data_IF_011099796026
#
_entry.id   IF_011099796026
#
_cell.length_a   1.000
_cell.length_b   1.000
_cell.length_c   1.000
_cell.angle_alpha   90.00
_cell.angle_beta   90.00
_cell.angle_gamma   90.00
#
_symmetry.space_group_name_H-M   'P 1'
#
loop_
_entity.id
_entity.type
_entity.pdbx_description
1 polymer ?
#
# COMPACT_ATOMS: atom_id res chain seq x y z
N UNK A 1 14.07 -9.75 -6.11
CA UNK A 1 13.86 -10.47 -5.18
C UNK A 1 15.26 -12.02 -5.04
N UNK A 2 15.15 -12.84 -6.30
CA UNK A 2 16.02 -13.55 -6.47
C UNK A 2 17.27 -13.42 -6.23
N UNK A 3 18.19 -12.18 -6.82
CA UNK A 3 19.81 -11.59 -6.68
C UNK A 3 19.84 -10.96 -5.15
N UNK A 4 18.78 -10.49 -4.10
CA UNK A 4 19.11 -11.01 -2.67
C UNK A 4 19.25 -11.73 -1.76
N UNK A 5 18.02 -12.80 -2.12
CA UNK A 5 18.39 -14.35 -1.67
C UNK A 5 19.61 -15.16 -1.85
N UNK A 6 20.00 -15.21 -3.18
CA UNK A 6 20.65 -15.86 -3.65
C UNK A 6 22.32 -15.41 -3.01
N UNK A 7 22.52 -14.02 -3.49
CA UNK A 7 23.56 -13.25 -2.91
C UNK A 7 23.93 -13.28 -1.43
N UNK A 8 22.51 -13.40 -0.46
CA UNK A 8 22.89 -13.76 1.04
C UNK A 8 23.11 -15.44 1.56
N UNK A 9 22.63 -16.28 0.59
CA UNK A 9 23.22 -17.24 1.03
C UNK A 9 24.75 -17.70 0.16
N UNK A 10 25.04 -16.65 -1.05
CA UNK A 10 26.54 -17.49 -1.67
C UNK A 10 27.16 -16.43 -0.15
N UNK A 11 27.07 -15.40 0.72
CA UNK A 11 27.74 -14.94 1.89
C UNK A 11 27.68 -15.72 2.71
N UNK A 12 26.49 -16.46 3.65
CA UNK A 12 26.45 -17.17 4.15
C UNK A 12 27.00 -18.53 3.83
N UNK A 13 27.20 -18.89 2.90
CA UNK A 13 28.35 -20.14 2.61
C UNK A 13 29.73 -19.99 2.26
N UNK A 14 30.10 -18.12 2.92
CA UNK A 14 31.60 -17.60 2.77
C UNK A 14 31.81 -18.16 1.62
N UNK A 15 31.39 -18.03 0.41
CA UNK A 15 31.61 -17.68 -1.14
C UNK A 15 31.75 -16.06 -2.19
N UNK A 16 30.96 -15.48 -1.16
CA UNK A 16 30.70 -14.53 -2.04
C UNK A 16 31.11 -13.04 -0.58
N UNK A 17 31.89 -11.74 -0.34
CA UNK A 17 31.81 -10.65 0.90
C UNK A 17 30.69 -10.00 0.62
N UNK A 18 29.57 -10.05 2.02
CA UNK A 18 28.85 -9.08 1.82
C UNK A 18 28.87 -7.73 1.15
N UNK A 19 29.99 -6.85 1.23
CA UNK A 19 30.50 -5.60 1.04
C UNK A 19 30.34 -5.79 -1.01
N UNK A 20 30.88 -6.73 -0.93
CA UNK A 20 30.72 -7.17 -2.60
C UNK A 20 29.22 -7.34 -2.69
N UNK A 21 28.36 -8.36 -2.31
CA UNK A 21 27.15 -8.35 -2.28
C UNK A 21 26.70 -6.96 -2.77
N UNK A 22 26.35 -5.99 -1.32
CA UNK A 22 25.90 -4.39 -1.53
C UNK A 22 26.10 -4.07 -2.99
N UNK A 23 27.56 -3.95 -2.91
CA UNK A 23 28.13 -3.09 -4.42
C UNK A 23 27.45 -4.10 -5.80
N UNK A 24 27.12 -5.26 -5.75
CA UNK A 24 26.22 -5.47 -6.82
C UNK A 24 25.26 -5.65 -6.99
N UNK A 25 24.30 -5.54 -5.97
CA UNK A 25 23.07 -5.00 -5.70
C UNK A 25 22.44 -3.45 -6.09
N UNK A 26 23.71 -2.92 -5.67
CA UNK A 26 23.31 -1.35 -5.69
C UNK A 26 22.97 -1.45 -7.65
N UNK A 27 24.42 -1.85 -7.73
CA UNK A 27 25.02 -1.69 -9.61
C UNK A 27 23.41 -2.35 -10.32
N UNK A 28 22.50 -3.71 -9.76
CA UNK A 28 21.99 -3.92 -10.29
C UNK A 28 20.65 -2.93 -10.61
N UNK A 29 20.37 -1.68 -9.10
CA UNK A 29 19.43 -1.36 -9.23
C UNK A 29 19.21 0.15 -10.01
N UNK A 30 20.29 0.19 -11.05
CA UNK A 30 20.45 1.41 -11.58
C UNK A 30 19.69 1.49 -13.26
N UNK A 31 18.82 0.24 -13.65
CA UNK A 31 18.44 0.20 -14.91
C UNK A 31 17.15 -0.66 -14.70
N UNK A 32 16.13 -0.27 -13.82
CA UNK A 32 14.93 -0.47 -14.02
C UNK A 32 14.34 0.44 -14.41
N UNK A 33 13.37 0.15 -15.61
CA UNK A 33 12.54 1.96 -16.22
C UNK A 33 11.31 0.67 -16.15
N UNK A 34 10.38 1.66 -16.23
CA UNK A 34 8.72 1.25 -15.23
C UNK A 34 8.52 0.57 -17.09
N UNK A 35 7.55 -0.46 -16.98
CA UNK A 35 6.67 -0.96 -18.24
C UNK A 35 6.27 0.09 -18.78
N UNK A 36 5.74 0.83 -18.67
CA UNK A 36 4.69 1.78 -19.43
C UNK A 36 5.25 2.97 -20.01
N UNK A 37 6.99 3.18 -19.01
CA UNK A 37 7.35 3.76 -19.74
C UNK A 37 8.01 3.39 -20.81
N UNK A 38 8.55 1.91 -21.23
CA UNK A 38 9.16 1.66 -22.12
C UNK A 38 7.93 1.22 -23.51
N UNK A 39 6.90 0.97 -22.84
CA UNK A 39 5.63 0.74 -23.95
C UNK A 39 5.42 1.83 -24.54
N UNK A 40 5.45 3.40 -23.83
CA UNK A 40 4.92 4.59 -24.39
C UNK A 40 6.53 5.20 -25.30
N UNK A 41 7.63 4.91 -24.69
CA UNK A 41 8.88 5.01 -25.46
C UNK A 41 8.67 3.73 -26.79
N UNK A 42 8.65 2.54 -26.97
CA UNK A 42 8.51 2.06 -27.71
C UNK A 42 6.79 2.29 -29.19
N UNK A 43 6.18 3.49 -28.69
CA UNK A 43 4.86 4.15 -29.54
C UNK A 43 4.20 2.27 -29.41
N UNK A 44 3.86 1.67 -28.11
CA UNK A 44 2.75 0.45 -28.36
C UNK A 44 1.63 0.84 -27.27
N UNK A 45 1.90 2.18 -26.50
CA UNK A 45 0.82 2.71 -26.04
C UNK A 45 0.89 4.31 -26.25
N UNK A 46 -0.05 5.02 -25.37
CA UNK A 46 0.16 6.35 -25.35
C UNK A 46 0.62 6.87 -24.10
N UNK A 47 0.91 7.81 -23.56
CA UNK A 47 1.02 8.45 -22.18
C UNK A 47 -0.77 8.14 -21.50
N UNK A 48 -1.43 8.39 -21.69
CA UNK A 48 -3.16 8.02 -21.19
C UNK A 48 -3.04 6.97 -21.45
N UNK A 49 -2.93 6.34 -21.63
CA UNK A 49 -3.21 4.71 -21.54
C UNK A 49 -2.71 4.06 -20.87
N UNK A 50 -1.28 4.05 -20.86
CA UNK A 50 0.16 3.69 -19.49
C UNK A 50 -0.56 4.36 -18.22
N UNK A 51 -1.07 5.51 -18.06
CA UNK A 51 -1.60 6.16 -16.79
C UNK A 51 -2.82 5.51 -16.48
N UNK A 52 -3.58 5.13 -18.05
CA UNK A 52 -5.00 4.61 -17.30
C UNK A 52 -4.71 3.40 -16.41
N UNK A 53 -3.88 2.39 -17.65
CA UNK A 53 -3.30 1.32 -16.27
C UNK A 53 -2.69 1.45 -15.08
N UNK A 54 -1.86 2.24 -14.95
CA UNK A 54 -1.24 2.60 -13.55
C UNK A 54 -2.35 3.02 -12.43
N UNK A 55 -3.45 3.52 -13.09
CA UNK A 55 -4.96 4.09 -12.37
C UNK A 55 -5.74 2.74 -11.75
N UNK A 56 -6.01 2.26 -12.82
CA UNK A 56 -6.42 0.19 -12.50
C UNK A 56 -6.06 -0.51 -11.93
N UNK A 57 -4.27 -0.13 -11.53
CA UNK A 57 -3.36 -1.05 -11.08
C UNK A 57 -4.18 -0.71 -9.73
N UNK A 58 -3.92 0.48 -9.01
CA UNK A 58 -4.22 0.63 -7.64
C UNK A 58 -5.11 0.53 -7.15
N UNK A 59 -6.78 0.02 -8.11
CA UNK A 59 -7.80 -0.12 -8.18
C UNK A 59 -7.90 -1.68 -7.62
N UNK A 60 -7.34 -2.67 -8.43
CA UNK A 60 -7.92 -3.81 -8.62
C UNK A 60 -6.85 -4.71 -8.64
N UNK A 61 -5.56 -4.58 -8.20
CA UNK A 61 -4.60 -5.50 -7.99
C UNK A 61 -4.48 -6.38 -8.67
N UNK A 62 -4.06 -5.78 -10.22
CA UNK A 62 -3.46 -6.55 -11.49
C UNK A 62 -2.11 -6.10 -11.48
N UNK A 63 -1.50 -6.80 -12.29
CA UNK A 63 -0.11 -6.69 -13.16
C UNK A 63 -0.36 -5.84 -14.23
N UNK A 64 0.57 -4.56 -14.80
CA UNK A 64 0.31 -3.85 -15.47
C UNK A 64 0.04 -4.53 -17.17
N UNK A 65 0.80 -6.02 -17.62
CA UNK A 65 0.59 -6.38 -18.29
C UNK A 65 -0.96 -7.22 -18.59
N UNK A 66 -1.21 -7.55 -17.60
CA UNK A 66 -2.90 -7.89 -17.74
C UNK A 66 -3.66 -7.21 -17.69
N UNK A 67 -3.66 -6.00 -17.44
CA UNK A 67 -4.84 -4.65 -17.76
C UNK A 67 -4.75 -4.50 -19.12
N UNK A 68 -3.47 -4.15 -19.50
CA UNK A 68 -3.04 -3.96 -21.11
C UNK A 68 -3.72 -4.90 -21.91
N UNK A 69 -3.59 -5.76 -21.73
CA UNK A 69 -4.04 -7.10 -22.47
C UNK A 69 -5.51 -7.44 -22.71
N UNK A 70 -6.12 -7.30 -21.29
CA UNK A 70 -7.46 -7.04 -20.79
C UNK A 70 -8.28 -5.99 -21.56
N UNK A 71 -7.37 -4.89 -21.44
CA UNK A 71 -7.78 -3.48 -22.71
C UNK A 71 -7.72 -3.67 -23.79
N UNK A 72 -6.89 -4.80 -24.52
CA UNK A 72 -7.16 -5.36 -25.93
C UNK A 72 -6.08 -3.98 -26.22
N UNK A 73 -4.92 -3.47 -25.18
CA UNK A 73 -4.17 -2.64 -25.66
C UNK A 73 -2.60 -3.25 -26.08
N UNK A 74 -2.18 -4.22 -25.60
CA UNK A 74 -1.39 -5.31 -25.72
C UNK A 74 -1.37 -6.23 -25.96
N UNK A 75 -1.00 -7.28 -26.75
CA UNK A 75 -0.59 -8.37 -26.78
C UNK A 75 0.12 -9.27 -25.90
N UNK A 76 0.23 -10.61 -25.53
CA UNK A 76 1.18 -11.80 -24.61
C UNK A 76 2.52 -11.32 -25.05
N UNK A 77 2.72 -11.28 -26.36
CA UNK A 77 4.29 -11.28 -27.48
C UNK A 77 4.65 -10.33 -27.01
N UNK A 78 3.73 -9.06 -27.06
CA UNK A 78 4.60 -7.87 -26.99
C UNK A 78 4.89 -7.10 -25.28
N UNK A 79 3.86 -7.67 -24.53
CA UNK A 79 4.23 -7.66 -22.81
C UNK A 79 5.61 -8.50 -22.70
N UNK A 80 5.82 -9.82 -23.18
CA UNK A 80 7.00 -10.52 -23.46
C UNK A 80 8.13 -9.96 -23.90
N UNK A 81 7.96 -9.11 -24.73
CA UNK A 81 9.38 -7.97 -25.42
C UNK A 81 9.50 -7.09 -24.47
N UNK A 82 8.39 -6.57 -23.74
CA UNK A 82 8.61 -5.20 -23.14
C UNK A 82 9.58 -5.66 -21.82
N UNK A 83 9.11 -7.17 -21.20
CA UNK A 83 9.97 -8.27 -19.88
C UNK A 83 11.25 -8.14 -20.65
N UNK A 84 11.59 -8.42 -21.78
CA UNK A 84 12.80 -8.80 -22.10
C UNK A 84 13.85 -7.29 -21.89
N UNK A 85 13.03 -6.48 -22.82
CA UNK A 85 13.87 -4.93 -22.44
C UNK A 85 13.85 -4.28 -21.31
N UNK A 86 13.04 -4.95 -20.32
CA UNK A 86 13.49 -4.76 -19.22
C UNK A 86 14.37 -5.51 -18.42
N UNK A 87 14.87 -5.89 -18.74
CA UNK A 87 15.84 -6.61 -18.53
C UNK A 87 15.81 -8.18 -17.14
N UNK A 88 16.29 -9.06 -17.77
CA UNK A 88 15.60 -10.16 -16.71
C UNK A 88 16.64 -9.81 -15.56
N UNK A 89 15.66 -9.70 -14.53
CA UNK A 89 16.78 -9.16 -12.63
C UNK A 89 17.78 -10.62 -13.05
N UNK A 90 16.94 -11.63 -12.82
CA UNK A 90 18.00 -12.68 -12.88
C UNK A 90 19.54 -12.56 -13.66
N UNK A 91 19.55 -12.41 -14.79
CA UNK A 91 20.50 -12.29 -15.62
C UNK A 91 21.16 -11.13 -15.34
N UNK A 92 20.48 -9.92 -15.30
CA UNK A 92 21.12 -8.85 -14.61
C UNK A 92 22.00 -9.28 -13.57
N UNK A 93 21.73 -9.85 -12.34
CA UNK A 93 22.05 -10.13 -11.30
C UNK A 93 23.40 -11.16 -11.54
N UNK A 94 23.01 -11.97 -12.58
CA UNK A 94 24.49 -13.15 -12.65
C UNK A 94 25.23 -12.49 -13.31
N UNK A 95 25.30 -11.70 -14.48
CA UNK A 95 26.11 -10.50 -15.26
C UNK A 95 27.21 -9.81 -14.18
N UNK A 96 26.15 -9.21 -13.02
CA UNK A 96 27.31 -8.23 -12.36
C UNK A 96 27.86 -9.14 -11.48
N UNK A 97 27.57 -10.02 -10.86
CA UNK A 97 28.03 -11.05 -10.17
C UNK A 97 29.34 -11.42 -10.71
N UNK A 98 29.12 -11.89 -11.73
CA UNK A 98 30.56 -12.68 -12.29
C UNK A 98 31.58 -11.63 -12.86
N UNK A 99 31.27 -10.54 -13.18
CA UNK A 99 31.63 -9.66 -13.39
C UNK A 99 32.24 -8.49 -11.83
N UNK A 100 31.85 -8.29 -10.50
CA UNK A 100 32.63 -7.73 -9.80
C UNK A 100 33.12 -9.08 -8.85
N UNK A 101 32.78 -10.16 -8.73
CA UNK A 101 33.69 -11.05 -8.26
C UNK A 101 34.33 -12.34 -8.74
N UNK A 102 35.08 -13.07 -7.88
CA UNK A 102 35.73 -14.26 -8.19
C UNK A 102 35.42 -15.41 -9.00
N UNK A 103 33.68 -15.53 -8.67
CA UNK A 103 32.78 -16.40 -8.92
C UNK A 103 32.98 -17.01 -10.37
N UNK A 104 33.37 -17.95 -11.03
CA UNK A 104 33.07 -18.12 -12.32
C UNK A 104 31.57 -19.12 -12.59
N UNK A 105 31.12 -18.51 -14.04
CA UNK A 105 30.12 -18.95 -14.63
C UNK A 105 30.00 -20.24 -14.37
N UNK A 106 30.96 -21.33 -14.88
CA UNK A 106 31.06 -23.04 -14.68
C UNK A 106 30.34 -23.44 -13.28
N UNK A 107 30.51 -22.46 -12.07
CA UNK A 107 29.91 -22.97 -11.06
C UNK A 107 28.93 -22.24 -10.45
N UNK A 108 28.38 -21.15 -11.13
CA UNK A 108 26.86 -20.84 -10.86
C UNK A 108 25.79 -21.77 -10.57
N UNK A 109 25.88 -22.67 -11.67
CA UNK A 109 24.53 -23.63 -11.60
C UNK A 109 24.67 -24.98 -10.58
N UNK A 110 25.51 -25.05 -9.94
CA UNK A 110 25.94 -25.86 -9.19
C UNK A 110 25.77 -24.98 -7.43
N UNK A 111 26.20 -24.21 -7.52
CA UNK A 111 25.48 -23.33 -6.15
C UNK A 111 23.84 -22.57 -5.77
N UNK A 112 23.45 -22.35 -7.83
CA UNK A 112 21.64 -22.33 -7.33
C UNK A 112 21.15 -23.40 -6.82
N UNK A 113 21.81 -24.39 -7.63
CA UNK A 113 21.19 -26.04 -6.93
C UNK A 113 21.03 -26.43 -5.57
N UNK A 114 22.64 -26.12 -4.91
CA UNK A 114 22.51 -26.16 -3.63
C UNK A 114 21.80 -25.21 -3.08
N UNK A 115 21.23 -23.91 -3.43
CA UNK A 115 20.20 -22.86 -2.95
C UNK A 115 18.78 -22.89 -2.87
N UNK A 116 18.31 -23.78 -4.19
CA UNK A 116 17.47 -24.11 -4.08
C UNK A 116 16.89 -25.30 -3.39
N UNK A 117 17.80 -26.42 -3.03
CA UNK A 117 17.50 -27.07 -2.05
C UNK A 117 17.33 -26.72 -0.46
N UNK A 118 18.17 -25.91 -0.42
CA UNK A 118 18.69 -25.00 0.78
C UNK A 118 17.14 -24.53 1.30
N UNK A 119 16.32 -23.74 0.09
CA UNK A 119 15.27 -23.14 0.37
C UNK A 119 13.92 -24.12 0.38
N UNK A 120 14.14 -25.35 -0.33
CA UNK A 120 13.14 -26.28 -0.54
C UNK A 120 12.17 -25.48 -1.68
N UNK A 121 12.57 -25.20 -2.76
CA UNK A 121 11.70 -24.94 -3.77
C UNK A 121 11.92 -26.34 -4.45
N UNK A 122 10.63 -26.17 -5.53
CA UNK A 122 10.49 -27.04 -6.36
C UNK A 122 10.79 -26.35 -8.06
N UNK A 123 11.24 -27.15 -8.55
CA UNK A 123 11.35 -26.30 -9.92
C UNK A 123 10.86 -25.33 -10.39
N UNK A 124 9.38 -25.22 -10.54
CA UNK A 124 8.46 -24.02 -10.80
C UNK A 124 8.75 -22.92 -9.71
N UNK A 125 8.65 -22.80 -8.59
CA UNK A 125 8.95 -21.94 -7.13
C UNK A 125 10.54 -21.20 -7.90
N UNK A 126 11.28 -22.22 -8.16
CA UNK A 126 12.76 -21.70 -8.62
C UNK A 126 12.58 -20.60 -10.04
N UNK A 127 11.83 -21.07 -10.43
CA UNK A 127 11.45 -20.69 -12.43
C UNK A 127 10.68 -19.01 -12.09
N UNK A 128 9.87 -19.13 -10.84
CA UNK A 128 8.97 -18.13 -10.51
C UNK A 128 10.12 -16.98 -9.75
N UNK A 129 11.03 -17.45 -8.73
CA UNK A 129 11.76 -16.81 -7.99
C UNK A 129 12.68 -15.80 -9.08
N UNK A 130 13.33 -16.35 -10.27
CA UNK A 130 13.73 -16.45 -11.31
C UNK A 130 13.34 -14.82 -12.02
N UNK A 131 11.74 -14.96 -11.94
CA UNK A 131 11.02 -13.75 -12.92
C UNK A 131 10.57 -13.00 -11.83
N UNK A 132 10.92 -13.21 -10.37
CA UNK A 132 10.43 -12.23 -9.43
C UNK A 132 8.67 -12.13 -9.28
N UNK A 133 8.65 -13.62 -9.87
CA UNK A 133 7.22 -13.99 -9.52
C UNK A 133 6.57 -13.95 -7.95
N UNK A 134 6.12 -13.05 -7.60
CA UNK A 134 5.87 -13.21 -6.05
C UNK A 134 4.82 -14.32 -6.18
N UNK A 135 3.83 -14.28 -6.74
CA UNK A 135 2.39 -15.74 -6.57
C UNK A 135 3.35 -16.96 -6.86
N UNK A 136 3.79 -17.41 -7.76
CA UNK A 136 4.46 -18.79 -7.76
C UNK A 136 5.62 -18.69 -6.54
N UNK A 137 6.01 -17.79 -6.00
CA UNK A 137 7.11 -18.26 -5.18
C UNK A 137 6.53 -18.13 -3.69
N UNK A 138 5.97 -17.00 -3.32
CA UNK A 138 4.83 -16.71 -1.56
C UNK A 138 5.05 -17.70 -0.90
N UNK A 139 4.35 -19.20 -2.05
CA UNK A 139 3.67 -20.39 -0.94
C UNK A 139 4.92 -21.12 -0.34
N UNK A 140 6.02 -21.00 -1.11
CA UNK A 140 7.63 -21.29 -0.62
C UNK A 140 7.63 -20.96 1.12
N UNK A 141 7.39 -19.76 1.38
CA UNK A 141 7.63 -19.29 2.44
C UNK A 141 6.93 -18.69 3.62
N UNK A 142 5.60 -19.48 3.03
CA UNK A 142 4.22 -19.52 3.97
C UNK A 142 3.58 -20.85 4.47
N UNK A 143 4.44 -21.82 4.87
CA UNK A 143 3.99 -23.53 4.45
C UNK A 143 3.64 -23.35 5.86
N UNK A 144 3.83 -22.83 6.96
CA UNK A 144 3.10 -23.30 8.33
C UNK A 144 2.35 -21.88 8.24
N UNK A 145 1.79 -20.98 7.47
CA UNK A 145 0.69 -20.06 7.40
C UNK A 145 -0.23 -20.37 6.05
N UNK A 146 -0.73 -21.54 5.87
CA UNK A 146 -1.93 -21.86 4.49
C UNK A 146 -3.03 -20.87 4.16
N UNK A 147 -3.45 -20.98 3.26
CA UNK A 147 -4.73 -20.08 3.02
C UNK A 147 -4.85 -18.84 2.82
N UNK A 148 -5.46 -17.76 3.57
CA UNK A 148 -5.39 -16.23 4.06
C UNK A 148 -3.90 -15.73 3.89
N UNK A 149 -3.37 -16.28 5.01
CA UNK A 149 -1.96 -15.68 5.17
C UNK A 149 -1.01 -15.51 3.64
N UNK A 150 -1.22 -16.52 2.93
CA UNK A 150 -0.49 -16.62 1.97
C UNK A 150 -1.11 -15.87 0.80
N UNK A 151 -2.55 -15.69 0.43
CA UNK A 151 -3.13 -14.52 -0.05
C UNK A 151 -2.31 -13.41 0.31
N UNK A 152 -2.45 -13.38 1.78
CA UNK A 152 -2.27 -11.48 2.34
C UNK A 152 -0.78 -11.32 2.09
N UNK A 153 -0.07 -12.21 2.14
CA UNK A 153 1.12 -12.06 1.88
C UNK A 153 1.68 -11.33 0.58
N UNK A 154 1.23 -12.67 -0.45
CA UNK A 154 1.68 -12.59 -1.66
C UNK A 154 0.61 -10.52 -2.28
N UNK A 155 -0.52 -10.13 -1.80
CA UNK A 155 -1.30 -9.20 -1.79
C UNK A 155 0.35 -7.43 -1.14
N UNK A 156 0.43 -7.79 -0.16
CA UNK A 156 1.57 -6.90 0.55
C UNK A 156 3.08 -6.81 -0.69
N UNK A 157 3.33 -8.47 -0.55
CA UNK A 157 4.89 -8.14 -2.21
C UNK A 157 4.44 -7.61 -3.08
N UNK A 158 3.38 -7.54 -3.83
CA UNK A 158 2.96 -7.16 -5.07
C UNK A 158 2.83 -5.39 -5.02
N UNK A 159 2.03 -5.28 -3.95
CA UNK A 159 2.05 -3.59 -3.57
C UNK A 159 3.65 -2.82 -2.95
N UNK A 160 4.39 -3.55 -1.72
CA UNK A 160 5.69 -3.17 -1.68
C UNK A 160 6.64 -2.86 -2.93
N UNK A 161 6.37 -4.18 -4.08
CA UNK A 161 7.06 -3.79 -5.37
C UNK A 161 6.31 -2.76 -6.27
N UNK A 162 5.00 -2.55 -5.78
CA UNK A 162 4.36 -0.96 -6.91
C UNK A 162 4.59 0.24 -6.49
N UNK A 163 4.56 0.51 -4.84
CA UNK A 163 4.98 1.62 -4.47
C UNK A 163 6.49 2.19 -3.04
N UNK A 164 6.68 0.83 -2.83
CA UNK A 164 7.75 1.24 -1.98
C UNK A 164 9.36 0.90 -2.38
N UNK A 165 9.66 -0.12 -2.64
CA UNK A 165 11.15 -0.95 -3.63
C UNK A 165 10.71 -2.48 -3.92
N UNK A 166 11.81 -2.42 -5.06
CA UNK A 166 11.80 -3.61 -6.20
C UNK A 166 13.01 -4.15 -5.14
N UNK A 167 13.60 -3.54 -4.21
CA UNK A 167 15.02 -3.98 -3.83
C UNK A 167 14.49 -4.79 -2.42
N UNK A 168 13.80 -5.58 -2.43
CA UNK A 168 13.42 -6.42 -0.84
C UNK A 168 13.99 -7.80 -1.28
N UNK A 169 13.76 -8.86 -0.24
CA UNK A 169 13.41 -9.80 0.45
C UNK A 169 12.76 -10.98 1.37
N UNK A 170 12.75 -11.14 1.61
CA UNK A 170 11.45 -11.88 2.62
C UNK A 170 12.33 -13.63 3.10
N UNK A 171 11.61 -13.71 4.32
CA UNK A 171 11.94 -14.74 5.39
C UNK A 171 10.90 -15.71 5.50
N UNK A 172 10.79 -16.93 6.19
CA UNK A 172 9.47 -17.79 5.77
C UNK A 172 8.61 -17.22 7.03
N UNK A 173 7.43 -17.24 6.86
CA UNK A 173 6.51 -17.10 7.78
C UNK A 173 6.36 -17.68 8.89
N UNK A 174 6.26 -17.04 10.01
CA UNK A 174 6.13 -17.89 11.56
C UNK A 174 4.97 -17.87 12.18
N UNK A 175 4.27 -18.46 12.93
CA UNK A 175 3.88 -18.73 14.28
C UNK A 175 4.22 -18.19 14.98
N UNK A 176 3.49 -16.58 15.60
CA UNK A 176 3.58 -16.60 16.95
C UNK A 176 2.77 -16.02 17.65
N UNK A 177 2.79 -15.86 19.04
CA UNK A 177 2.08 -15.64 20.43
C UNK A 177 1.82 -14.50 20.64
N UNK A 178 3.52 -13.70 20.71
CA UNK A 178 3.86 -12.14 21.11
C UNK A 178 4.80 -11.80 20.08
N UNK A 179 4.87 -10.49 20.13
CA UNK A 179 5.23 -9.55 19.07
C UNK A 179 5.91 -8.35 19.44
N UNK A 180 7.58 -7.83 20.10
CA UNK A 180 7.95 -6.93 20.68
C UNK A 180 7.81 -6.14 19.37
N UNK A 181 7.57 -4.88 19.18
CA UNK A 181 7.61 -3.56 18.05
C UNK A 181 7.93 -2.37 18.92
N UNK A 182 8.71 -1.84 17.92
CA UNK A 182 8.70 -0.14 18.67
C UNK A 182 7.72 0.72 17.89
N UNK A 183 7.47 0.50 16.50
CA UNK A 183 6.31 1.03 16.15
C UNK A 183 5.17 -0.20 15.20
N UNK A 184 3.86 0.01 14.87
CA UNK A 184 3.08 -0.32 14.12
C UNK A 184 1.91 -0.26 13.94
N UNK A 185 1.42 -0.41 12.68
CA UNK A 185 0.45 0.22 11.83
C UNK A 185 -0.27 -1.26 11.66
N UNK A 186 -1.66 -1.14 12.05
CA UNK A 186 -2.72 -2.29 11.97
C UNK A 186 -3.80 -2.13 11.66
N UNK A 187 -4.87 -2.90 10.85
CA UNK A 187 -6.20 -2.86 10.71
C UNK A 187 -6.77 -4.16 11.09
N UNK A 188 -7.88 -4.20 11.33
CA UNK A 188 -8.93 -5.04 12.12
C UNK A 188 -10.19 -5.35 10.37
N UNK A 189 -10.61 -5.73 9.76
CA UNK A 189 -11.68 -6.68 9.84
C UNK A 189 -12.05 -7.91 10.16
N UNK A 190 -13.61 -7.81 10.06
CA UNK A 190 -14.83 -8.78 10.97
C UNK A 190 -15.47 -9.15 9.54
N UNK A 191 -15.94 -10.27 10.07
CA UNK A 191 -17.07 -11.04 9.08
C UNK A 191 -17.12 -13.44 9.05
N UNK A 192 -17.29 -13.74 8.05
CA UNK A 192 -17.28 -15.17 8.72
C UNK A 192 -15.91 -15.40 9.17
N UNK A 193 -14.73 -15.02 8.43
CA UNK A 193 -13.41 -14.61 8.99
C UNK A 193 -13.45 -13.09 10.10
N UNK A 194 -12.18 -13.09 10.87
CA UNK A 194 -12.03 -12.04 11.34
C UNK A 194 -10.22 -12.19 11.05
N UNK A 195 -9.96 -10.82 10.57
CA UNK A 195 -8.55 -10.80 9.85
C UNK A 195 -8.12 -9.22 10.59
N UNK A 196 -6.34 -9.45 11.80
CA UNK A 196 -5.85 -7.92 11.36
C UNK A 196 -4.25 -8.28 10.46
N UNK A 197 -4.32 -7.05 9.55
CA UNK A 197 -3.25 -7.18 8.66
C UNK A 197 -2.88 -5.72 9.12
N UNK A 198 -1.10 -5.93 9.64
CA UNK A 198 -0.01 -4.78 9.65
C UNK A 198 1.32 -4.90 9.12
N UNK A 199 1.93 -3.75 9.55
CA UNK A 199 3.16 -3.42 9.22
C UNK A 199 4.27 -3.44 11.06
N UNK A 200 4.87 -3.79 11.19
CA UNK A 200 5.39 -3.95 12.73
C UNK A 200 7.21 -3.98 12.30
N UNK A 201 7.72 -3.06 13.02
CA UNK A 201 9.35 -2.50 13.11
C UNK A 201 9.91 -2.74 14.21
N UNK A 202 10.58 -3.57 14.63
CA UNK A 202 11.17 -4.21 16.06
C UNK A 202 12.26 -3.30 16.86
N UNK A 203 13.31 -2.42 15.50
CA UNK A 203 13.84 -1.88 15.94
C UNK A 203 14.03 -0.23 15.12
N UNK A 204 14.22 0.63 15.46
CA UNK A 204 14.47 2.14 14.70
C UNK A 204 15.35 2.09 13.30
N UNK A 205 14.39 1.75 12.63
CA UNK A 205 15.09 2.10 10.77
C UNK A 205 13.93 2.84 10.63
N UNK A 206 14.46 2.58 8.96
CA UNK A 206 13.73 3.89 7.53
C UNK A 206 12.96 3.01 7.31
N UNK A 207 12.37 1.77 7.12
CA UNK A 207 11.55 0.76 6.75
C UNK A 207 9.74 1.44 7.20
N UNK A 208 9.78 1.99 8.00
CA UNK A 208 8.55 2.99 8.09
C UNK A 208 8.16 4.45 7.24
N UNK A 209 9.42 5.07 7.48
CA UNK A 209 9.95 6.16 6.14
C UNK A 209 9.86 6.00 4.96
N UNK A 210 10.17 4.69 4.60
CA UNK A 210 10.66 4.42 3.14
C UNK A 210 8.90 3.26 2.52
N UNK A 211 8.34 3.19 3.72
CA UNK A 211 6.87 2.59 3.09
C UNK A 211 6.16 4.24 2.75
N UNK A 212 5.85 4.67 4.18
CA UNK A 212 5.33 5.88 4.09
C UNK A 212 5.71 6.95 2.78
N UNK A 213 6.85 7.17 2.68
CA UNK A 213 7.62 8.14 1.46
C UNK A 213 6.99 7.46 -0.09
N UNK A 214 7.14 6.17 0.01
CA UNK A 214 6.63 5.17 -1.35
C UNK A 214 5.32 5.74 -1.53
N UNK A 215 4.44 5.55 -0.42
CA UNK A 215 2.91 5.49 -0.58
C UNK A 215 2.16 6.70 -0.96
N UNK A 216 2.85 7.34 -0.34
CA UNK A 216 2.27 9.27 -0.39
C UNK A 216 2.78 10.00 -1.20
N UNK A 217 4.36 9.30 -1.89
CA UNK A 217 5.36 10.46 -2.71
C UNK A 217 5.48 11.45 -1.62
N UNK A 218 5.50 11.49 -0.38
CA UNK A 218 6.02 12.50 0.00
C UNK A 218 7.35 12.63 1.36
N UNK A 219 7.91 13.22 1.47
CA UNK A 219 9.24 12.63 2.31
C UNK A 219 9.25 13.04 3.33
N UNK A 220 9.36 12.21 4.66
CA UNK A 220 9.64 12.39 5.78
C UNK A 220 11.35 12.49 6.62
N UNK A 221 11.71 12.83 7.52
CA UNK A 221 12.51 13.72 8.07
C UNK A 221 13.23 12.37 9.65
N UNK A 222 11.97 11.94 9.54
CA UNK A 222 11.85 11.15 11.41
C UNK A 222 10.56 10.45 11.32
N UNK A 223 10.90 8.87 12.13
CA UNK A 223 9.95 8.52 12.55
C UNK A 223 8.97 9.18 13.43
N UNK A 224 7.55 8.98 13.21
CA UNK A 224 6.46 9.93 14.31
C UNK A 224 4.95 9.29 14.01
N UNK A 225 4.09 10.34 14.60
CA UNK A 225 2.74 10.13 14.54
C UNK A 225 2.75 10.14 12.31
N UNK A 226 3.10 11.21 12.01
CA UNK A 226 2.55 11.49 10.58
C UNK A 226 3.30 10.25 9.80
N UNK A 227 4.52 9.59 10.08
CA UNK A 227 4.53 8.40 9.42
C UNK A 227 3.76 6.87 9.66
N UNK A 228 3.43 6.78 10.92
CA UNK A 228 3.04 5.54 11.31
C UNK A 228 1.42 5.61 11.00
N UNK A 229 0.63 7.03 10.64
CA UNK A 229 -0.67 7.08 10.17
C UNK A 229 -0.48 7.15 8.42
N UNK A 230 0.86 7.38 8.16
CA UNK A 230 0.93 6.86 5.86
C UNK A 230 0.88 5.50 6.30
N UNK A 231 1.86 4.70 6.96
CA UNK A 231 1.98 3.40 6.98
C UNK A 231 0.46 2.99 7.38
N UNK A 232 -0.07 3.29 8.10
CA UNK A 232 -1.84 2.70 8.22
C UNK A 232 -2.46 3.12 7.16
N UNK A 233 -2.32 3.63 6.42
CA UNK A 233 -3.21 4.36 5.03
C UNK A 233 -2.69 3.22 4.18
N UNK A 234 -1.43 2.55 3.90
CA UNK A 234 -0.85 1.73 3.28
C UNK A 234 -1.60 -0.33 3.61
N UNK A 235 -1.52 0.06 5.11
CA UNK A 235 -2.34 -1.35 5.70
C UNK A 235 -3.90 -1.08 4.94
N UNK A 236 -4.33 -0.08 5.01
CA UNK A 236 -5.84 0.70 4.63
C UNK A 236 -6.22 -0.33 3.74
N UNK A 237 -5.03 -0.16 2.01
CA UNK A 237 -5.50 -0.17 0.89
C UNK A 237 -4.90 -1.75 0.61
N UNK A 238 -4.33 -2.47 1.50
CA UNK A 238 -3.97 -3.62 1.22
C UNK A 238 -5.44 -4.39 2.11
N UNK A 239 -5.95 -3.72 3.13
CA UNK A 239 -6.96 -4.81 3.83
C UNK A 239 -8.17 -4.68 2.58
N UNK A 240 -8.37 -3.43 1.96
CA UNK A 240 -9.11 -3.16 1.30
C UNK A 240 -9.35 -3.93 -0.08
N UNK A 241 -7.98 -4.11 -0.82
CA UNK A 241 -7.82 -5.11 -1.83
C UNK A 241 -7.99 -6.54 -1.02
N UNK A 242 -7.83 -6.77 0.13
CA UNK A 242 -8.12 -8.45 0.45
C UNK A 242 -9.62 -8.64 0.50
N UNK A 243 -10.44 -7.29 0.99
CA UNK A 243 -11.64 -7.34 1.36
C UNK A 243 -12.14 -7.71 0.08
N UNK A 244 -11.90 -6.81 -1.18
CA UNK A 244 -12.61 -6.72 -2.58
C UNK A 244 -12.04 -8.17 -3.16
N UNK A 245 -10.75 -9.00 -3.07
CA UNK A 245 -10.54 -10.37 -3.40
C UNK A 245 -11.04 -11.51 -2.55
N UNK A 246 -12.02 -11.09 -1.30
CA UNK A 246 -12.63 -11.95 -0.81
C UNK A 246 -14.20 -12.25 -0.89
N UNK A 247 -14.57 -10.51 -1.32
CA UNK A 247 -15.70 -10.59 -1.85
C UNK A 247 -15.78 -11.38 -3.01
N UNK A 248 -15.28 -11.23 -4.03
CA UNK A 248 -15.29 -12.42 -5.23
C UNK A 248 -15.51 -13.87 -4.87
N UNK A 249 -14.85 -14.19 -3.69
CA UNK A 249 -14.77 -15.22 -3.66
C UNK A 249 -16.30 -15.68 -2.28
N UNK A 250 -17.19 -14.85 -2.41
CA UNK A 250 -18.32 -14.68 -1.35
C UNK A 250 -18.41 -14.46 -0.16
N UNK A 251 -17.47 -13.73 0.50
CA UNK A 251 -16.90 -13.67 1.62
C UNK A 251 -17.34 -11.89 1.27
N UNK A 252 -17.77 -11.05 2.29
CA UNK A 252 -17.65 -9.97 2.66
C UNK A 252 -17.01 -9.93 3.61
N UNK A 253 -16.22 -8.55 3.98
CA UNK A 253 -15.37 -8.02 5.01
C UNK A 253 -15.53 -6.85 5.76
N UNK A 254 -16.45 -6.29 6.98
CA UNK A 254 -16.19 -4.87 7.24
C UNK A 254 -14.37 -4.73 7.68
N UNK A 255 -14.18 -3.67 7.32
CA UNK A 255 -13.41 -2.64 7.55
C UNK A 255 -13.45 -1.77 8.73
N UNK A 256 -12.45 -2.14 9.59
CA UNK A 256 -12.51 -1.43 10.79
C UNK A 256 -11.26 -0.07 10.70
N UNK A 257 -11.43 0.53 11.81
CA UNK A 257 -10.53 2.10 11.09
C UNK A 257 -8.84 1.60 11.63
N UNK A 258 -8.16 1.63 10.94
CA UNK A 258 -6.70 1.44 10.94
C UNK A 258 -6.07 1.87 12.51
N UNK A 259 -5.31 1.70 13.00
CA UNK A 259 -4.94 2.10 14.06
C UNK A 259 -3.32 1.82 14.19
N UNK A 260 -2.71 2.86 15.10
CA UNK A 260 -0.92 2.94 14.78
C UNK A 260 -0.56 2.92 16.67
N UNK A 261 0.44 1.99 17.15
CA UNK A 261 0.87 1.50 17.82
C UNK A 261 2.37 2.20 18.00
N UNK A 262 2.74 2.78 19.69
CA UNK A 262 4.40 2.55 19.53
C UNK A 262 4.96 2.07 20.64
N UNK A 263 5.59 1.42 20.64
CA UNK A 263 6.31 0.73 22.23
C UNK A 263 5.93 -0.09 23.15
N UNK A 264 5.37 -1.33 21.93
CA UNK A 264 4.20 -2.38 22.35
C UNK A 264 4.53 -3.60 22.62
N UNK A 265 3.47 -4.50 22.57
CA UNK A 265 3.75 -6.08 22.82
C UNK A 265 2.27 -6.24 22.24
N UNK A 266 2.27 -6.98 20.69
CA UNK A 266 1.43 -7.46 20.55
C UNK A 266 1.45 -9.14 20.84
N UNK A 267 0.22 -9.27 21.13
CA UNK A 267 -0.30 -10.57 22.03
C UNK A 267 -1.17 -11.33 21.55
N UNK A 268 -1.50 -12.79 21.40
CA UNK A 268 -1.99 -13.52 20.77
C UNK A 268 -1.18 -14.58 19.84
N UNK A 269 -2.39 -15.43 18.85
CA UNK A 269 -1.55 -16.11 18.53
C UNK A 269 -1.86 -15.67 16.83
N UNK A 270 -0.78 -15.34 15.91
CA UNK A 270 -0.29 -14.02 15.07
C UNK A 270 0.57 -15.36 13.62
N UNK A 271 0.63 -14.48 12.52
CA UNK A 271 1.36 -14.71 11.99
C UNK A 271 2.63 -13.46 11.36
N UNK A 272 4.22 -13.71 11.36
CA UNK A 272 4.92 -12.86 11.03
C UNK A 272 5.75 -13.03 10.17
N UNK A 273 5.87 -12.67 8.73
CA UNK A 273 6.83 -12.46 7.85
C UNK A 273 7.52 -11.50 7.64
N UNK A 274 9.30 -11.74 8.13
CA UNK A 274 9.96 -10.50 8.11
C UNK A 274 10.20 -10.04 6.15
N UNK A 275 10.49 -9.08 6.17
CA UNK A 275 10.12 -8.49 5.08
C UNK A 275 11.58 -7.24 5.17
N UNK A 276 12.92 -7.33 4.69
CA UNK A 276 13.82 -6.83 3.99
C UNK A 276 13.85 -5.78 3.34
N UNK A 277 13.49 -4.19 3.31
CA UNK A 277 13.77 -3.69 1.83
C UNK A 277 14.98 -2.70 2.49
N UNK A 278 15.59 -2.46 1.14
CA UNK A 278 16.75 -2.15 1.29
C UNK A 278 18.25 -2.74 2.37
N UNK A 279 18.09 -3.74 2.88
CA UNK A 279 18.73 -4.84 4.02
C UNK A 279 18.13 -4.06 5.03
N UNK A 280 16.92 -3.37 5.29
CA UNK A 280 16.73 -3.43 6.88
C UNK A 280 15.09 -4.09 7.11
N UNK A 281 14.89 -4.46 8.28
CA UNK A 281 13.60 -5.39 8.34
C UNK A 281 12.11 -4.70 8.77
N UNK A 282 11.34 -4.98 8.59
CA UNK A 282 9.96 -4.88 8.50
C UNK A 282 8.90 -6.41 8.52
N UNK A 283 8.27 -6.00 9.26
CA UNK A 283 7.55 -7.51 9.94
C UNK A 283 5.99 -7.31 9.29
N UNK A 284 5.73 -7.95 8.39
CA UNK A 284 3.95 -8.12 7.66
C UNK A 284 3.71 -9.13 8.72
N UNK A 285 2.20 -8.23 9.98
CA UNK A 285 1.51 -8.88 11.13
C UNK A 285 0.25 -9.22 10.13
N UNK A 286 0.02 -10.73 10.84
CA UNK A 286 -1.14 -11.31 10.14
C UNK A 286 -1.91 -11.97 11.16
N UNK A 287 -2.68 -11.76 12.23
CA UNK A 287 -3.64 -12.73 12.39
C UNK A 287 -5.01 -12.99 11.96
N UNK A 288 -5.65 -14.46 12.27
CA UNK A 288 -6.67 -14.88 11.44
C UNK A 288 -7.50 -15.74 12.34
N UNK A 289 -8.70 -15.16 12.64
CA UNK A 289 -9.62 -15.90 13.66
C UNK A 289 -9.10 -15.95 14.94
N UNK A 290 -8.73 -15.09 16.10
CA UNK A 290 -7.42 -14.97 16.55
C UNK A 290 -7.96 -14.01 17.77
N UNK A 291 -7.75 -14.20 19.10
CA UNK A 291 -7.68 -12.84 19.83
C UNK A 291 -6.85 -12.17 20.31
N UNK A 292 -5.94 -11.81 18.93
CA UNK A 292 -5.04 -11.33 18.68
C UNK A 292 -5.16 -10.10 19.39
N UNK A 293 -3.62 -9.18 19.83
CA UNK A 293 -4.42 -7.71 20.19
C UNK A 293 -2.96 -6.99 19.71
N UNK A 294 -2.91 -6.05 19.12
CA UNK A 294 -1.73 -5.64 18.23
C UNK A 294 -1.39 -4.81 19.37
N UNK A 295 -2.01 -3.72 19.89
CA UNK A 295 -1.45 -3.47 20.49
C UNK A 295 -2.69 -2.92 22.29
N UNK A 296 -2.54 -1.92 23.42
CA UNK A 296 -3.44 -1.70 24.07
C UNK A 296 -3.82 -0.32 24.24
N UNK A 297 -2.88 0.51 23.48
CA UNK A 297 -2.88 2.29 23.60
C UNK A 297 -2.57 2.58 22.26
N UNK A 298 -4.11 2.92 21.23
CA UNK A 298 -3.15 3.81 20.42
C UNK A 298 -2.39 4.41 20.35
N UNK A 299 -1.63 5.18 19.46
CA UNK A 299 -1.75 6.57 19.01
C UNK A 299 -2.75 7.94 18.62
N UNK A 300 -2.65 8.80 19.17
CA UNK A 300 -4.26 9.40 18.86
C UNK A 300 -3.57 10.39 18.29
N UNK A 301 -3.67 11.16 16.80
CA UNK A 301 -3.55 12.15 16.26
C UNK A 301 -3.82 13.29 17.07
N UNK A 302 -3.12 14.65 17.12
CA UNK A 302 -4.03 15.87 17.47
C UNK A 302 -4.42 17.10 16.20
N UNK A 303 -6.09 17.42 16.50
CA UNK A 303 -6.38 18.50 15.58
C UNK A 303 -5.15 19.67 15.20
N UNK A 304 -5.21 20.17 14.01
CA UNK A 304 -4.71 21.23 13.51
C UNK A 304 -5.73 22.29 12.99
N UNK A 305 -6.19 23.32 13.38
CA UNK A 305 -7.13 24.40 12.74
C UNK A 305 -5.84 25.64 12.32
N UNK A 306 -5.73 25.87 11.05
CA UNK A 306 -4.96 27.34 10.64
C UNK A 306 -5.57 27.79 9.47
N UNK A 307 -6.56 28.62 8.79
CA UNK A 307 -5.96 29.42 8.29
C UNK A 307 -6.64 31.05 8.31
N UNK A 308 -5.72 32.26 7.62
CA UNK A 308 -6.85 33.42 7.74
C UNK A 308 -7.56 33.67 6.99
N UNK A 309 -8.64 35.12 7.45
CA UNK A 309 -9.61 35.23 6.83
C UNK A 309 -9.20 35.95 5.00
N UNK A 310 -8.02 36.10 5.01
CA UNK A 310 -7.35 36.52 3.32
C UNK A 310 -7.44 35.74 2.65
N UNK A 311 -7.15 34.60 2.97
CA UNK A 311 -7.11 33.72 1.91
C UNK A 311 -8.53 32.69 1.40
N UNK A 312 -9.23 32.95 2.17
CA UNK A 312 -10.81 32.70 1.99
C UNK A 312 -11.50 33.77 0.40
N UNK A 313 -11.01 34.74 0.40
CA UNK A 313 -11.87 35.70 -0.64
C UNK A 313 -11.04 35.81 -2.06
N UNK A 314 -10.21 34.74 -2.59
CA UNK A 314 -9.52 34.19 -3.96
C UNK A 314 -9.82 32.90 -4.08
N UNK A 315 -10.41 32.51 -3.27
CA UNK A 315 -10.35 30.47 -3.22
C UNK A 315 -11.24 30.38 -4.54
N UNK A 316 -11.49 29.30 -5.02
CA UNK A 316 -12.49 28.55 -6.03
C UNK A 316 -13.91 28.42 -5.54
N UNK A 317 -13.47 27.85 -3.77
CA UNK A 317 -14.49 27.25 -3.02
C UNK A 317 -13.81 27.10 -1.82
N UNK A 318 -14.99 27.02 -0.43
CA UNK A 318 -14.58 26.43 0.64
C UNK A 318 -14.79 24.57 0.34
N UNK A 319 -13.57 23.89 1.36
CA UNK A 319 -13.86 22.87 1.43
C UNK A 319 -13.44 22.38 3.62
N UNK A 320 -14.67 21.43 4.24
CA UNK A 320 -14.25 20.90 5.34
C UNK A 320 -13.21 19.44 4.70
N UNK A 321 -12.65 18.98 5.41
CA UNK A 321 -12.35 17.54 5.45
C UNK A 321 -12.22 16.99 6.25
N UNK A 322 -12.68 15.40 6.27
CA UNK A 322 -12.84 14.66 7.46
C UNK A 322 -12.21 13.05 7.14
N UNK A 323 -11.43 12.69 7.76
CA UNK A 323 -10.91 11.54 7.69
C UNK A 323 -9.96 11.28 9.38
N UNK A 324 -9.99 10.07 9.85
CA UNK A 324 -9.61 9.67 10.28
C UNK A 324 -7.73 10.03 10.52
N UNK A 325 -7.35 9.32 9.49
CA UNK A 325 -5.96 9.41 9.10
C UNK A 325 -4.98 10.91 9.09
N UNK A 326 -4.48 11.61 9.52
CA UNK A 326 -3.53 12.85 9.25
C UNK A 326 -2.95 13.26 8.23
N UNK A 327 -2.77 12.01 7.27
CA UNK A 327 -1.60 12.25 6.59
C UNK A 327 -3.19 12.21 5.32
N UNK A 328 -3.79 11.09 5.02
CA UNK A 328 -4.85 11.65 4.17
C UNK A 328 -5.56 12.85 3.96
N UNK A 329 -5.82 13.51 5.33
CA UNK A 329 -6.11 14.79 5.73
C UNK A 329 -4.75 15.97 4.64
N UNK A 330 -3.97 15.49 5.56
CA UNK A 330 -2.16 16.48 4.56
C UNK A 330 -2.44 16.36 3.11
N UNK A 331 -2.70 14.98 2.65
CA UNK A 331 -2.58 15.02 1.20
C UNK A 331 -3.98 15.40 0.79
N UNK A 332 -5.32 15.67 0.92
CA UNK A 332 -6.23 16.65 0.62
C UNK A 332 -6.37 17.67 0.77
N UNK A 333 -5.37 18.65 1.48
CA UNK A 333 -5.47 19.40 2.02
C UNK A 333 -4.22 20.40 0.57
N UNK A 334 -3.19 19.38 0.55
CA UNK A 334 -2.31 19.99 -0.36
C UNK A 334 -2.76 19.53 -2.10
N UNK A 335 -3.75 18.79 -2.04
CA UNK A 335 -4.30 18.47 -3.52
C UNK A 335 -5.14 20.03 -4.37
N UNK A 336 -6.36 19.81 -2.43
CA UNK A 336 -7.61 21.07 -3.11
C UNK A 336 -6.62 22.41 -2.93
N UNK A 337 -5.71 22.82 -1.80
CA UNK A 337 -4.76 24.03 -1.89
C UNK A 337 -4.05 23.95 -3.22
N UNK A 338 -3.53 23.58 -3.63
CA UNK A 338 -2.66 23.47 -4.76
C UNK A 338 -3.63 23.54 -6.26
N UNK A 339 -4.91 23.34 -6.16
CA UNK A 339 -5.82 23.43 -7.05
C UNK A 339 -6.73 24.78 -6.71
N UNK A 340 -6.36 25.52 -5.98
CA UNK A 340 -7.63 26.64 -5.32
C UNK A 340 -8.25 27.07 -4.53
N UNK A 341 -8.70 26.24 -3.72
CA UNK A 341 -9.08 25.30 -2.78
C UNK A 341 -8.99 26.03 -1.53
N UNK A 342 -9.85 26.71 -0.67
CA UNK A 342 -9.46 27.14 0.65
C UNK A 342 -10.42 25.94 2.01
N UNK A 343 -8.99 25.02 2.42
CA UNK A 343 -9.51 24.07 3.18
C UNK A 343 -9.75 25.28 4.53
N UNK A 344 -11.23 25.07 5.02
CA UNK A 344 -11.66 25.91 6.11
C UNK A 344 -11.67 24.92 7.51
N UNK A 345 -11.53 24.16 7.45
CA UNK A 345 -11.57 22.79 8.35
C UNK A 345 -10.89 22.00 8.13
N UNK A 346 -10.65 20.73 9.52
CA UNK A 346 -10.43 19.64 9.00
C UNK A 346 -11.05 18.95 10.57
N UNK A 347 -11.25 17.88 10.33
CA UNK A 347 -11.83 16.62 11.59
C UNK A 347 -11.26 15.23 11.29
N UNK A 348 -11.26 14.41 12.73
CA UNK A 348 -11.27 13.24 12.83
C UNK A 348 -11.84 11.90 12.68
N UNK A 349 -12.69 12.54 13.09
CA UNK A 349 -13.86 11.60 13.12
C UNK A 349 -15.42 12.36 12.96
N UNK A 350 -15.87 11.31 12.66
CA UNK A 350 -17.93 12.11 11.72
C UNK A 350 -18.54 12.94 12.98
N UNK A 351 -18.37 13.36 14.29
CA UNK A 351 -19.10 14.15 15.15
C UNK A 351 -18.57 15.20 15.25
N UNK A 352 -16.78 15.48 14.89
CA UNK A 352 -15.83 16.26 14.49
C UNK A 352 -16.51 16.93 13.53
N UNK A 353 -16.39 15.97 12.70
CA UNK A 353 -17.05 16.62 10.90
C UNK A 353 -18.55 17.39 10.65
N UNK A 354 -19.31 16.69 11.39
CA UNK A 354 -20.99 17.39 11.48
C UNK A 354 -20.47 18.65 12.27
N UNK A 355 -19.37 18.80 13.59
CA UNK A 355 -19.44 20.08 13.96
C UNK A 355 -18.87 20.67 13.30
N UNK A 356 -17.86 20.80 12.55
CA UNK A 356 -16.84 21.42 11.38
C UNK A 356 -17.81 22.13 10.29
N UNK A 357 -18.90 21.12 9.64
CA UNK A 357 -19.92 21.43 8.46
C UNK A 357 -20.50 22.63 9.24
N UNK A 358 -21.28 22.45 10.19
CA UNK A 358 -22.20 23.49 10.75
C UNK A 358 -21.55 24.88 11.58
N UNK A 359 -19.83 24.34 11.34
CA UNK A 359 -19.18 25.91 11.79
C UNK A 359 -19.13 26.80 11.03
N UNK A 360 -18.28 26.01 9.69
CA UNK A 360 -17.97 26.72 8.54
C UNK A 360 -19.02 26.76 7.15
N UNK A 361 -19.73 26.16 7.40
CA UNK A 361 -20.91 26.43 6.23
C UNK A 361 -19.94 25.77 4.73
N UNK A 362 -18.97 25.20 4.31
CA UNK A 362 -18.30 24.76 3.32
C UNK A 362 -18.79 24.36 2.37
N UNK A 363 -18.49 24.98 1.29
CA UNK A 363 -19.02 24.58 -0.52
C UNK A 363 -19.15 23.15 -0.40
N UNK A 364 -17.87 22.19 -0.41
CA UNK A 364 -17.88 21.33 -0.06
C UNK A 364 -17.57 20.32 1.27
N UNK A 365 -17.81 18.99 1.29
CA UNK A 365 -17.11 18.49 2.49
C UNK A 365 -16.62 16.99 1.80
N UNK A 366 -15.47 16.78 2.30
CA UNK A 366 -15.10 15.15 2.19
C UNK A 366 -15.10 14.23 3.29
N UNK A 367 -15.59 13.56 3.07
CA UNK A 367 -16.03 12.44 4.43
C UNK A 367 -15.41 11.15 4.03
N UNK A 368 -14.40 10.73 5.08
CA UNK A 368 -13.86 8.79 4.48
C UNK A 368 -14.90 8.20 4.90
N UNK A 369 -15.78 7.28 4.84
CA UNK A 369 -16.46 5.91 5.02
C UNK A 369 -15.88 5.55 6.53
N UNK A 370 -14.73 5.18 6.89
CA UNK A 370 -14.58 4.48 7.86
C UNK A 370 -13.76 5.29 9.09
N UNK A 371 -14.73 5.62 10.14
CA UNK A 371 -14.30 6.03 11.00
C UNK A 371 -14.53 5.57 12.34
N UNK A 372 -13.36 6.31 13.66
CA UNK A 372 -13.78 5.84 14.66
C UNK A 372 -15.18 7.18 15.32
N UNK A 373 -15.78 6.41 16.77
CA UNK A 373 -16.60 7.37 17.15
C UNK A 373 -18.00 7.30 16.02
N UNK A 374 -18.05 7.85 15.34
CA UNK A 374 -19.07 8.15 13.78
C UNK A 374 -18.74 8.06 12.46
N UNK A 375 -18.91 7.14 11.44
CA UNK A 375 -18.37 6.83 10.41
C UNK A 375 -18.74 7.84 9.40
N UNK A 376 -18.47 7.87 8.44
CA UNK A 376 -19.04 9.05 7.02
C UNK A 376 -20.39 9.07 6.73
N UNK A 377 -20.31 7.90 6.54
CA UNK A 377 -22.27 7.44 6.52
C UNK A 377 -23.33 8.26 7.42
N UNK A 378 -22.85 7.93 8.65
CA UNK A 378 -23.63 8.39 9.51
C UNK A 378 -23.36 10.15 10.04
N UNK A 379 -22.39 10.36 9.64
CA UNK A 379 -21.78 11.90 9.78
C UNK A 379 -22.36 12.73 8.53
N UNK A 380 -22.79 11.93 7.08
CA UNK A 380 -23.54 12.42 5.69
C UNK A 380 -24.99 12.62 6.27
N UNK A 381 -25.57 11.53 6.86
CA UNK A 381 -26.45 12.05 8.03
C UNK A 381 -27.33 12.50 8.05
N UNK A 382 -26.29 12.87 9.18
CA UNK A 382 -26.39 14.03 10.27
C UNK A 382 -26.69 15.40 9.24
N UNK A 383 -25.45 15.46 8.61
CA UNK A 383 -25.02 16.50 7.46
C UNK A 383 -26.21 17.20 6.77
N UNK A 384 -27.10 16.13 5.91
CA UNK A 384 -27.91 16.08 5.10
C UNK A 384 -29.21 16.48 6.17
N UNK A 385 -29.26 16.06 6.99
CA UNK A 385 -30.60 16.19 8.43
C UNK A 385 -30.73 17.65 8.46
N UNK A 386 -29.24 18.11 8.41
CA UNK A 386 -29.00 20.12 8.91
C UNK A 386 -29.29 20.82 7.55
N UNK A 387 -28.68 20.00 6.44
CA UNK A 387 -28.71 20.85 5.56
C UNK A 387 -29.07 20.24 4.61
N UNK A 388 -29.98 20.05 3.78
CA UNK A 388 -30.19 19.24 2.68
C UNK A 388 -29.35 19.57 1.20
N UNK A 389 -29.19 20.25 1.30
CA UNK A 389 -28.31 21.05 -0.06
C UNK A 389 -26.96 20.92 -0.09
N UNK A 390 -26.49 20.07 1.22
CA UNK A 390 -25.05 19.72 1.52
C UNK A 390 -24.17 19.42 0.79
N UNK A 391 -22.82 19.50 -0.15
CA UNK A 391 -22.26 18.80 -1.20
C UNK A 391 -21.38 17.89 -0.75
N UNK A 392 -21.36 16.60 -0.99
CA UNK A 392 -20.53 15.95 -0.09
C UNK A 392 -19.64 15.17 -0.91
N UNK A 393 -18.21 14.69 -0.70
CA UNK A 393 -17.73 13.72 -1.54
C UNK A 393 -17.35 13.04 -0.67
N UNK A 394 -17.28 11.55 -1.02
CA UNK A 394 -17.09 10.57 0.14
C UNK A 394 -15.82 9.33 -0.32
N UNK A 395 -14.69 9.84 0.33
CA UNK A 395 -13.50 8.17 0.15
C UNK A 395 -13.85 7.38 0.69
N UNK A 396 -13.33 6.22 0.04
CA UNK A 396 -13.53 5.05 0.60
C UNK A 396 -12.41 4.53 0.22
N UNK A 397 -12.01 3.30 1.27
CA UNK A 397 -11.50 2.18 0.80
C UNK A 397 -11.82 1.40 -0.35
N UNK A 398 -11.25 0.55 -1.23
CA UNK A 398 -11.23 -0.44 -1.68
C UNK A 398 -12.29 -1.22 -1.30
N UNK A 399 -13.19 -2.14 -1.85
CA UNK A 399 -14.34 -3.26 -1.07
C UNK A 399 -15.60 -2.94 -0.23
N UNK A 400 -15.39 -1.60 -0.07
CA UNK A 400 -17.00 -1.08 0.80
C UNK A 400 -18.16 -0.72 0.37
N UNK A 401 -18.87 -1.64 -1.23
CA UNK A 401 -19.35 -1.21 -1.87
C UNK A 401 -20.85 -1.30 -1.47
N UNK A 402 -21.13 -1.97 0.19
CA UNK A 402 -22.29 -2.09 0.83
C UNK A 402 -22.51 -0.29 0.88
N UNK A 403 -21.53 -0.04 1.80
CA UNK A 403 -21.59 1.75 2.57
C UNK A 403 -21.45 2.49 1.35
N UNK A 404 -20.91 2.40 -0.10
CA UNK A 404 -20.95 3.54 -0.96
C UNK A 404 -22.93 3.54 -1.41
N UNK A 405 -23.30 2.32 -2.19
CA UNK A 405 -24.44 2.31 -1.55
C UNK A 405 -25.63 2.89 -0.66
N UNK A 406 -25.12 2.90 0.26
CA UNK A 406 -25.60 3.45 1.48
C UNK A 406 -25.49 4.83 1.24
N UNK A 407 -24.09 5.43 0.97
CA UNK A 407 -24.25 6.86 1.36
C UNK A 407 -24.74 7.59 -0.32
N UNK A 408 -24.62 6.70 -1.32
CA UNK A 408 -25.58 7.29 -2.22
C UNK A 408 -26.72 7.23 -1.95
N UNK A 409 -27.71 6.10 -0.66
CA UNK A 409 -29.29 6.89 -1.04
C UNK A 409 -29.36 7.93 0.28
N UNK A 410 -28.47 8.03 0.54
CA UNK A 410 -28.65 9.17 1.97
C UNK A 410 -27.89 10.81 0.95
N UNK A 411 -27.63 10.68 -0.38
CA UNK A 411 -27.17 11.91 -0.85
C UNK A 411 -25.88 12.24 -1.06
N UNK A 412 -25.05 11.08 -1.23
CA UNK A 412 -23.69 11.82 -1.10
C UNK A 412 -23.80 11.65 -3.16
N UNK A 413 -22.91 13.03 -3.79
CA UNK A 413 -22.84 12.93 -5.08
C UNK A 413 -21.60 12.47 -5.81
N UNK A 414 -20.23 12.02 -4.97
CA UNK A 414 -18.81 11.84 -5.57
C UNK A 414 -18.61 10.87 -4.60
N UNK A 415 -17.27 10.06 -5.47
CA UNK A 415 -16.69 8.90 -4.81
C UNK A 415 -15.51 8.73 -4.99
N UNK A 416 -14.81 9.08 -4.10
CA UNK A 416 -13.14 8.91 -4.54
C UNK A 416 -12.50 7.86 -3.53
N UNK A 417 -11.95 6.29 -4.52
CA UNK A 417 -11.08 5.56 -3.79
C UNK A 417 -10.20 5.97 -3.78
N UNK A 418 -9.57 5.60 -2.33
CA UNK A 418 -8.13 5.34 -1.52
C UNK A 418 -7.58 3.28 -2.53
N UNK A 419 -6.31 4.11 -3.17
CA UNK A 419 -5.59 5.66 -2.97
C UNK A 419 -5.69 6.47 -3.85
N UNK A 420 -6.57 7.75 -3.52
CA UNK A 420 -6.88 8.24 -4.59
C UNK A 420 -5.95 9.15 -5.77
N UNK A 421 -6.11 9.57 -6.81
CA UNK A 421 -5.79 10.26 -7.68
C UNK A 421 -6.07 11.74 -7.35
N UNK A 422 -4.60 12.75 -7.96
CA UNK A 422 -4.64 13.77 -7.69
C UNK A 422 -6.37 14.97 -8.53
N UNK A 423 -6.17 13.98 -9.72
CA UNK A 423 -6.94 15.14 -10.65
C UNK A 423 -8.37 14.20 -10.05
N UNK A 424 -8.79 12.95 -10.07
CA UNK A 424 -9.84 12.69 -9.75
C UNK A 424 -10.37 13.52 -8.44
N UNK A 425 -9.52 13.65 -7.04
CA UNK A 425 -10.12 14.83 -6.08
C UNK A 425 -10.34 15.89 -6.90
N UNK A 426 -9.28 16.84 -7.20
CA UNK A 426 -9.50 17.96 -8.11
C UNK A 426 -11.13 17.82 -8.76
N UNK A 427 -11.19 17.08 -9.65
CA UNK A 427 -12.36 17.00 -10.74
C UNK A 427 -13.62 17.16 -9.46
N UNK A 428 -13.58 16.02 -8.71
CA UNK A 428 -14.73 15.77 -8.39
C UNK A 428 -15.46 17.38 -7.08
N UNK A 429 -14.18 17.63 -6.87
CA UNK A 429 -14.85 19.09 -5.79
C UNK A 429 -14.63 20.12 -6.67
N UNK A 430 -14.29 20.11 -7.71
CA UNK A 430 -14.65 21.50 -8.56
C UNK A 430 -15.72 21.01 -9.22
N UNK A 431 -16.55 19.89 -9.93
CA UNK A 431 -17.72 19.90 -10.26
C UNK A 431 -18.64 20.07 -9.42
N UNK A 432 -18.81 19.75 -8.03
CA UNK A 432 -19.62 20.31 -7.17
C UNK A 432 -19.64 21.49 -6.46
N UNK A 433 -18.47 22.19 -6.14
CA UNK A 433 -17.80 23.61 -6.33
C UNK A 433 -18.87 24.76 -7.10
N UNK A 434 -18.89 24.31 -8.22
CA UNK A 434 -19.47 25.05 -9.37
C UNK A 434 -21.06 24.79 -9.61
N UNK A 435 -21.65 23.73 -8.61
CA UNK A 435 -23.27 23.93 -9.19
C UNK A 435 -23.86 24.68 -7.38
#
# INVERSE_FOLDING_TARGET
MFGQLFGKYLVKENILDEEILNKILSAQLQIRVKLGVIAVADKLLTTEQADEINRIQQQEDKRFGDIAIEKGWLTDAQISELLEKQGNPYMQFLQVLVENSSIKISKIDGYIDDFQKELGLNDEQMAALKKDDVDGVVGAFTKDAQGYAAKIASLVLRNITRFVSNNYYIDNMKKIDHLDYRCMAAQKSEGAHDFCIGFAMKDINETFIKVAEGYTGEQFNMTGVEVSDAVGEFVNCISGLFATAMAKDGMELEILPQVAYENQVAKGEAYVMPIFIDGEELDLYVAIDSNAQPGSMPIIGKMRVNQTQSDIKDAKGTVVIVDDSGMSRKMLRNILEGAGFAVVGEASDGIEGVLAYKQFSPDVITLDITMPNMDGTEALKQIKDYDEDAKAVMITAAGQQNKVIEALKIGAEKFITKPFDKEEVVKAVTELAAE
#
